data_IF_325219054249
#
_entry.id   IF_325219054249
#
_cell.length_a   1.000
_cell.length_b   1.000
_cell.length_c   1.000
_cell.angle_alpha   90.00
_cell.angle_beta   90.00
_cell.angle_gamma   90.00
#
_symmetry.space_group_name_H-M   'P 1'
#
loop_
_entity.id
_entity.type
_entity.pdbx_description
1 polymer ?
#
# COMPACT_ATOMS: atom_id res chain seq x y z
N UNK A 1 -3.99 18.12 13.58
CA UNK A 1 -4.83 18.75 12.24
C UNK A 1 -4.17 18.14 10.66
N UNK A 2 -5.17 16.74 10.69
CA UNK A 2 -5.20 15.88 9.62
C UNK A 2 -5.06 16.58 8.49
N UNK A 3 -4.28 16.57 7.26
CA UNK A 3 -4.07 17.06 6.14
C UNK A 3 -4.87 16.23 4.78
N UNK A 4 -6.29 16.88 5.05
CA UNK A 4 -7.28 16.37 3.75
C UNK A 4 -6.33 16.92 2.19
N UNK A 5 -5.35 15.82 2.18
CA UNK A 5 -5.16 16.05 0.51
C UNK A 5 -6.48 15.67 -0.33
N UNK A 6 -6.96 16.12 -1.21
CA UNK A 6 -7.64 15.68 -2.82
C UNK A 6 -7.24 14.68 -3.67
N UNK A 7 -5.67 14.82 -3.38
CA UNK A 7 -5.32 14.34 -4.66
C UNK A 7 -3.99 13.93 -4.32
N UNK A 8 -3.38 13.13 -4.39
CA UNK A 8 -1.76 13.16 -3.99
C UNK A 8 -1.07 12.22 -5.10
N UNK A 9 0.07 12.96 -6.08
CA UNK A 9 0.58 12.37 -6.95
C UNK A 9 2.35 12.57 -7.31
N UNK A 10 2.61 11.29 -7.92
CA UNK A 10 4.54 11.11 -8.27
C UNK A 10 4.20 10.23 -9.34
N UNK A 11 5.71 10.23 -9.99
CA UNK A 11 6.02 9.58 -10.97
C UNK A 11 7.43 8.92 -11.40
N UNK A 12 7.66 8.19 -11.60
CA UNK A 12 8.82 6.91 -12.28
C UNK A 12 9.02 7.27 -13.56
N UNK A 13 10.53 6.92 -13.43
CA UNK A 13 11.26 6.61 -14.72
C UNK A 13 11.06 5.57 -15.27
N UNK A 14 11.74 5.14 -16.62
CA UNK A 14 11.81 3.71 -17.20
C UNK A 14 12.93 2.74 -16.46
N UNK A 15 13.15 3.21 -15.70
CA UNK A 15 14.12 2.32 -14.55
C UNK A 15 13.51 2.30 -13.11
N UNK A 16 12.14 2.87 -12.86
CA UNK A 16 11.33 2.72 -11.22
C UNK A 16 12.12 3.76 -10.65
N UNK A 17 12.51 4.57 -10.79
CA UNK A 17 12.94 5.44 -9.51
C UNK A 17 12.24 6.98 -9.78
N UNK A 18 11.85 7.15 -8.79
CA UNK A 18 11.10 8.15 -8.17
C UNK A 18 12.07 9.68 -9.25
N UNK A 19 11.10 10.60 -10.35
CA UNK A 19 11.64 11.40 -10.51
C UNK A 19 10.85 12.46 -10.39
N UNK A 20 9.29 12.67 -9.70
CA UNK A 20 9.18 14.00 -9.40
C UNK A 20 7.67 13.30 -8.18
N UNK A 21 7.41 13.98 -7.34
CA UNK A 21 6.62 13.89 -6.42
C UNK A 21 5.99 15.28 -5.73
N UNK A 22 4.66 15.10 -6.11
CA UNK A 22 3.51 16.14 -5.64
C UNK A 22 4.22 16.62 -4.17
N UNK A 23 3.63 18.26 -3.94
CA UNK A 23 3.53 18.74 -2.38
C UNK A 23 2.46 17.93 -1.34
N UNK A 24 1.52 17.39 -1.95
CA UNK A 24 0.62 16.19 -1.31
C UNK A 24 1.64 15.06 -0.84
N UNK A 25 2.04 14.61 -1.62
CA UNK A 25 3.08 13.49 -1.06
C UNK A 25 4.05 13.63 -0.33
N UNK A 26 4.55 14.69 -0.23
CA UNK A 26 5.84 15.33 1.01
C UNK A 26 4.45 15.90 2.02
N UNK A 27 3.46 16.36 2.08
CA UNK A 27 2.84 16.40 3.42
C UNK A 27 1.93 15.25 3.85
N UNK A 28 2.01 14.53 3.12
CA UNK A 28 1.39 12.91 3.24
C UNK A 28 2.21 12.21 4.13
N UNK A 29 3.44 12.28 3.82
CA UNK A 29 4.63 11.48 4.08
C UNK A 29 4.88 12.09 5.91
N UNK A 30 5.33 13.13 5.62
CA UNK A 30 4.86 13.61 7.31
C UNK A 30 4.24 13.64 8.05
N UNK A 31 2.57 13.91 8.01
CA UNK A 31 1.92 13.19 8.77
C UNK A 31 1.73 12.18 9.10
N UNK A 32 2.26 10.97 8.57
CA UNK A 32 2.56 9.32 8.61
C UNK A 32 3.29 9.29 9.39
N UNK A 33 4.22 10.47 9.81
CA UNK A 33 5.43 9.73 10.81
C UNK A 33 6.41 9.08 9.71
N UNK A 34 6.29 9.85 8.42
CA UNK A 34 7.80 9.71 7.53
C UNK A 34 8.32 11.11 7.21
N UNK A 35 8.87 12.02 8.53
CA UNK A 35 8.77 13.34 8.25
C UNK A 35 10.65 13.02 8.11
N UNK A 36 10.93 12.46 7.98
CA UNK A 36 12.59 11.99 7.07
C UNK A 36 12.52 12.72 5.67
N UNK A 37 11.24 12.31 4.58
CA UNK A 37 11.22 12.47 3.52
C UNK A 37 10.75 13.36 3.10
N UNK A 38 11.81 14.53 2.27
CA UNK A 38 12.06 15.44 1.88
C UNK A 38 11.73 14.99 0.18
N UNK A 39 11.93 16.02 -0.70
CA UNK A 39 11.94 16.01 -2.07
C UNK A 39 12.80 15.45 -2.61
N UNK A 40 14.45 15.87 -2.08
CA UNK A 40 15.52 15.81 -2.02
C UNK A 40 16.19 14.63 -1.78
N UNK A 41 15.78 13.60 -0.66
CA UNK A 41 15.94 12.58 -0.15
C UNK A 41 15.47 11.67 -0.98
N UNK A 42 13.96 11.18 -1.73
CA UNK A 42 13.19 10.71 -2.23
C UNK A 42 13.48 10.85 -3.93
N UNK A 43 13.53 11.96 -4.47
CA UNK A 43 14.26 11.89 -5.79
C UNK A 43 15.16 10.73 -5.98
N UNK A 44 15.56 10.23 -7.14
CA UNK A 44 16.37 9.42 -7.80
C UNK A 44 16.75 8.12 -7.24
N UNK A 45 15.75 8.21 -6.19
CA UNK A 45 15.45 6.82 -5.34
C UNK A 45 14.68 5.82 -5.71
N UNK A 46 15.04 4.34 -6.41
CA UNK A 46 14.15 3.31 -6.69
C UNK A 46 12.75 3.32 -5.85
N UNK A 47 11.56 3.27 -6.48
CA UNK A 47 10.42 3.45 -5.91
C UNK A 47 10.24 1.86 -4.81
N UNK A 48 11.06 0.81 -5.07
CA UNK A 48 10.72 -0.25 -4.63
C UNK A 48 11.57 -0.15 -3.40
N UNK A 49 12.04 0.88 -3.03
CA UNK A 49 12.81 1.30 -1.40
C UNK A 49 11.62 1.43 -0.55
N UNK A 50 10.32 2.65 -0.98
CA UNK A 50 9.82 2.78 -0.16
C UNK A 50 8.05 1.82 0.05
N UNK A 51 8.22 0.81 -0.32
CA UNK A 51 7.29 -0.40 -0.93
C UNK A 51 8.13 -1.86 0.57
N UNK A 52 7.78 -1.68 1.32
CA UNK A 52 8.16 -2.63 2.33
C UNK A 52 7.82 -4.65 1.92
N UNK A 53 6.65 -4.36 1.67
CA UNK A 53 6.00 -5.87 1.07
C UNK A 53 6.60 -6.11 0.08
N UNK A 54 7.29 -7.42 -0.24
CA UNK A 54 7.89 -8.35 -1.71
C UNK A 54 6.28 -8.57 -2.05
N UNK A 55 5.66 -8.82 -1.76
CA UNK A 55 4.06 -9.33 -2.77
C UNK A 55 3.64 -7.96 -3.18
N UNK A 56 3.41 -7.01 -2.27
CA UNK A 56 2.72 -5.93 -3.07
C UNK A 56 3.64 -5.26 -3.91
N UNK A 57 5.67 -5.20 -4.03
CA UNK A 57 6.46 -4.72 -4.71
C UNK A 57 5.88 -5.32 -6.32
N UNK A 58 5.69 -7.00 -6.16
CA UNK A 58 5.40 -7.36 -7.45
C UNK A 58 4.39 -7.15 -7.92
N UNK A 59 3.07 -6.93 -7.32
CA UNK A 59 1.75 -6.47 -7.97
C UNK A 59 1.78 -5.10 -8.50
N UNK A 60 2.87 -4.32 -7.96
CA UNK A 60 3.06 -2.71 -8.60
C UNK A 60 4.13 -2.99 -9.75
N UNK A 61 4.66 -3.76 -10.12
CA UNK A 61 5.90 -4.31 -11.17
C UNK A 61 5.17 -5.16 -12.23
N UNK A 62 3.94 -5.38 -11.71
CA UNK A 62 3.13 -6.50 -12.94
C UNK A 62 2.22 -4.94 -13.35
N UNK A 63 1.80 -4.04 -12.04
CA UNK A 63 1.48 -2.58 -13.01
C UNK A 63 1.92 -2.26 -13.55
N UNK A 64 2.86 -1.62 -13.38
CA UNK A 64 3.81 -1.01 -14.30
C UNK A 64 4.36 -1.24 -15.98
N UNK A 65 4.74 -2.79 -15.80
CA UNK A 65 4.75 -3.73 -17.13
C UNK A 65 3.28 -3.60 -17.89
N UNK A 66 2.45 -3.98 -17.28
CA UNK A 66 0.87 -3.45 -17.95
C UNK A 66 0.89 -1.95 -18.52
N UNK A 67 0.99 -1.00 -17.91
CA UNK A 67 0.76 0.12 -18.39
C UNK A 67 1.47 0.83 -18.89
N UNK A 68 2.85 0.19 -18.85
CA UNK A 68 3.65 0.54 -20.49
C UNK A 68 3.70 -0.02 -21.41
N UNK A 69 3.03 -1.24 -21.56
CA UNK A 69 3.08 -2.46 -22.78
C UNK A 69 1.78 -2.04 -23.46
N UNK A 70 0.61 -1.85 -22.60
CA UNK A 70 -0.81 -1.76 -23.21
C UNK A 70 -0.98 -0.13 -23.46
N UNK A 71 -0.24 0.85 -22.60
CA UNK A 71 -0.59 1.82 -22.73
C UNK A 71 -2.20 2.45 -22.40
N UNK A 72 -2.80 1.77 -21.29
CA UNK A 72 -3.95 1.65 -20.88
C UNK A 72 -3.75 1.86 -19.54
N UNK A 73 -4.14 3.47 -18.58
CA UNK A 73 -4.38 3.50 -17.52
C UNK A 73 -4.99 2.51 -16.58
N UNK A 74 -4.85 2.30 -15.22
CA UNK A 74 -4.82 1.18 -14.55
C UNK A 74 -5.98 2.03 -13.14
N UNK A 75 -6.74 1.30 -12.93
CA UNK A 75 -7.51 2.41 -11.48
C UNK A 75 -7.50 1.10 -10.73
N UNK A 76 -7.39 1.23 -9.15
CA UNK A 76 -6.72 0.31 -8.15
C UNK A 76 -7.36 0.78 -6.90
N UNK A 77 -8.39 0.14 -6.28
CA UNK A 77 -8.74 1.29 -4.87
C UNK A 77 -8.31 0.14 -3.73
N UNK A 78 -7.75 1.07 -2.83
CA UNK A 78 -7.09 0.53 -1.85
C UNK A 78 -6.87 1.11 -0.54
N UNK A 79 -6.88 1.34 0.83
CA UNK A 79 -6.56 1.76 1.94
C UNK A 79 -5.43 1.92 2.49
N UNK A 80 -5.63 3.21 3.07
CA UNK A 80 -4.24 3.88 3.47
C UNK A 80 -4.34 4.50 4.82
N UNK A 81 -4.21 3.65 6.04
CA UNK A 81 -5.21 4.02 7.48
C UNK A 81 -4.06 4.58 8.17
N UNK A 82 -3.89 5.13 9.02
CA UNK A 82 -3.25 5.88 10.09
C UNK A 82 -4.13 5.43 11.43
N UNK A 83 -3.36 5.36 12.52
CA UNK A 83 -4.11 4.96 13.39
C UNK A 83 -5.65 5.96 14.00
N UNK A 84 -5.44 7.09 13.12
CA UNK A 84 -7.01 7.86 13.76
C UNK A 84 -7.78 8.02 12.72
N UNK A 85 -7.35 7.31 11.78
CA UNK A 85 -8.57 7.39 10.27
C UNK A 85 -8.24 6.50 9.79
N UNK A 86 -9.08 5.89 8.79
CA UNK A 86 -9.14 4.93 7.92
C UNK A 86 -9.52 5.95 6.41
N UNK A 87 -8.64 5.36 5.26
CA UNK A 87 -9.16 6.07 4.18
C UNK A 87 -9.18 5.31 3.18
N UNK A 88 -9.30 5.13 2.14
CA UNK A 88 -10.05 4.84 0.77
C UNK A 88 -9.78 5.63 -0.49
N UNK A 89 -8.82 5.17 -1.11
CA UNK A 89 -8.29 5.51 -2.07
C UNK A 89 -8.36 5.24 -3.35
N UNK A 90 -8.79 5.84 -4.53
CA UNK A 90 -8.17 5.81 -5.81
C UNK A 90 -7.36 5.87 -6.38
N UNK A 91 -6.59 4.69 -6.43
CA UNK A 91 -5.16 5.09 -7.30
C UNK A 91 -5.03 5.05 -8.99
N UNK A 92 -5.08 5.97 -9.95
CA UNK A 92 -4.64 5.50 -11.33
C UNK A 92 -3.34 5.50 -11.44
N UNK A 93 -2.86 4.67 -12.10
CA UNK A 93 -1.69 4.34 -12.99
C UNK A 93 -1.18 4.39 -14.02
N UNK A 94 -1.00 5.29 -14.72
CA UNK A 94 -0.88 5.59 -16.00
C UNK A 94 0.45 5.70 -16.47
N UNK A 95 0.74 5.25 -17.95
CA UNK A 95 2.44 5.37 -18.54
C UNK A 95 2.04 6.19 -19.72
N UNK A 96 3.11 7.74 -19.62
CA UNK A 96 3.06 8.35 -20.59
C UNK A 96 3.56 8.13 -22.31
N UNK A 97 3.73 6.97 -22.41
CA UNK A 97 4.43 6.29 -23.91
C UNK A 97 6.25 6.23 -23.71
N UNK A 98 6.88 7.22 -22.96
CA UNK A 98 7.90 7.74 -22.80
C UNK A 98 8.74 6.40 -21.91
N UNK A 99 8.27 5.60 -21.02
CA UNK A 99 8.24 4.70 -20.04
C UNK A 99 8.14 5.28 -18.64
N UNK A 100 8.09 6.17 -18.53
CA UNK A 100 7.47 6.70 -16.92
C UNK A 100 6.34 6.64 -17.02
N UNK A 101 6.17 6.48 -15.80
CA UNK A 101 4.48 5.79 -14.94
C UNK A 101 4.60 6.85 -13.93
N UNK A 102 3.33 7.40 -14.24
CA UNK A 102 2.66 8.71 -13.21
C UNK A 102 1.06 7.64 -12.43
N UNK A 103 0.90 8.23 -11.09
CA UNK A 103 0.55 7.54 -10.23
C UNK A 103 -0.36 8.91 -9.37
N UNK A 104 -1.70 8.47 -9.30
CA UNK A 104 -2.30 9.47 -8.88
C UNK A 104 -3.64 8.95 -8.17
N UNK A 105 -3.22 9.10 -6.73
CA UNK A 105 -4.38 8.64 -5.63
C UNK A 105 -4.87 10.09 -5.46
N UNK A 106 -6.01 9.15 -5.61
CA UNK A 106 -7.41 10.68 -5.26
C UNK A 106 -8.52 9.82 -3.92
N UNK A 107 -8.59 10.35 -2.90
CA UNK A 107 -9.21 10.84 -1.49
C UNK A 107 -10.73 10.19 -1.96
N UNK A 108 -11.38 8.90 -1.70
CA UNK A 108 -12.73 8.58 -1.97
C UNK A 108 -13.63 8.40 -0.60
N UNK A 109 -12.51 8.26 0.69
CA UNK A 109 -13.53 8.24 1.55
C UNK A 109 -12.64 8.60 2.54
N UNK A 110 -12.84 9.33 3.46
CA UNK A 110 -12.07 9.21 5.12
C UNK A 110 -12.98 9.17 6.09
N UNK A 111 -13.04 8.10 6.94
CA UNK A 111 -13.25 8.10 8.64
C UNK A 111 -12.55 8.26 9.76
N UNK A 112 -12.86 8.82 10.54
CA UNK A 112 -11.91 9.01 12.34
C UNK A 112 -12.55 7.26 12.51
N UNK A 113 -11.22 6.62 13.43
CA UNK A 113 -11.46 5.52 14.21
C UNK A 113 -10.46 5.42 14.62
N UNK A 114 -9.97 4.49 15.81
CA UNK A 114 -8.85 4.46 16.43
C UNK A 114 -8.47 3.41 16.57
N UNK A 115 -7.37 3.16 16.05
CA UNK A 115 -6.70 1.76 16.13
C UNK A 115 -5.16 1.43 16.68
N UNK A 116 -4.85 1.24 17.44
CA UNK A 116 -3.77 1.34 18.28
C UNK A 116 -2.66 0.51 17.63
N UNK A 117 -3.46 -0.37 17.34
CA UNK A 117 -1.64 -1.25 16.86
C UNK A 117 -1.40 -0.77 15.18
N UNK A 118 -2.10 0.26 14.80
CA UNK A 118 -1.42 0.79 13.84
C UNK A 118 -0.56 1.55 14.11
N UNK A 119 -0.62 2.50 15.81
CA UNK A 119 0.70 3.50 15.98
C UNK A 119 2.28 2.53 16.03
N UNK A 120 3.12 3.44 15.12
CA UNK A 120 4.08 2.39 15.21
C UNK A 120 4.94 3.13 16.74
N UNK A 121 4.85 4.08 17.59
CA UNK A 121 5.34 4.39 18.41
C UNK A 121 5.03 3.58 19.60
N UNK A 122 3.88 2.60 19.62
CA UNK A 122 3.22 1.66 20.45
C UNK A 122 4.41 0.60 20.88
N UNK A 123 4.75 -0.07 22.22
CA UNK A 123 5.57 -0.78 22.26
C UNK A 123 5.05 -1.96 21.74
N UNK A 124 6.27 -3.14 20.58
CA UNK A 124 5.84 -4.24 19.95
C UNK A 124 6.26 -4.85 20.85
N UNK A 125 5.21 -6.67 20.50
CA UNK A 125 5.69 -7.69 21.07
C UNK A 125 6.88 -8.71 19.85
N UNK A 126 7.29 -10.12 20.29
CA UNK A 126 7.62 -10.61 19.48
C UNK A 126 6.84 -11.26 18.33
N UNK A 127 5.50 -11.33 19.05
CA UNK A 127 4.74 -11.93 17.98
C UNK A 127 3.86 -11.67 16.66
N UNK A 128 3.78 -11.94 15.31
CA UNK A 128 3.74 -11.34 14.07
C UNK A 128 2.08 -11.19 13.81
N UNK A 129 1.47 -10.51 13.65
CA UNK A 129 0.34 -10.24 12.70
C UNK A 129 0.11 -9.59 11.35
N UNK A 130 -0.10 -10.31 10.48
CA UNK A 130 -0.42 -10.09 8.72
C UNK A 130 -1.36 -9.16 8.52
N UNK A 131 -1.33 -8.28 7.92
CA UNK A 131 -2.08 -7.17 7.10
C UNK A 131 -2.18 -7.17 5.96
N UNK A 132 -3.17 -7.25 5.24
CA UNK A 132 -3.49 -6.51 3.88
C UNK A 132 -2.83 -5.58 2.97
N UNK A 133 -1.80 -5.35 2.67
CA UNK A 133 -1.27 -4.34 2.21
C UNK A 133 -2.46 -3.32 1.30
N UNK A 134 -3.28 -3.66 0.29
CA UNK A 134 -4.26 -2.85 -0.09
C UNK A 134 -5.58 -3.00 0.65
N UNK A 135 -6.28 -3.85 1.05
CA UNK A 135 -7.81 -3.90 2.17
C UNK A 135 -7.54 -3.75 3.66
N UNK A 136 -6.18 -3.40 3.96
CA UNK A 136 -5.79 -3.47 5.45
C UNK A 136 -6.41 -4.07 6.03
N UNK A 137 -7.17 -5.36 5.83
CA UNK A 137 -7.78 -6.69 6.75
C UNK A 137 -6.42 -7.28 7.28
N UNK A 138 -6.99 -7.88 8.40
CA UNK A 138 -6.16 -9.12 9.25
C UNK A 138 -5.91 -10.32 8.51
N UNK A 139 -4.94 -10.98 8.71
CA UNK A 139 -4.99 -12.60 8.63
C UNK A 139 -5.58 -13.37 9.86
N UNK A 140 -5.93 -13.88 10.44
CA UNK A 140 -6.20 -14.57 11.46
C UNK A 140 -5.35 -16.16 11.45
N UNK A 141 -5.24 -17.10 12.62
CA UNK A 141 -4.85 -17.66 12.57
C UNK A 141 -5.04 -19.14 11.90
N UNK A 142 -6.61 -19.30 11.89
CA UNK A 142 -7.12 -19.96 10.60
C UNK A 142 -7.51 -19.37 9.33
N UNK A 143 -6.36 -18.99 8.73
CA UNK A 143 -6.51 -18.13 7.85
C UNK A 143 -7.19 -17.26 7.10
N UNK A 144 -8.40 -16.83 7.46
CA UNK A 144 -9.28 -15.89 7.33
C UNK A 144 -8.86 -14.62 7.02
N UNK A 145 -9.61 -13.46 6.34
CA UNK A 145 -8.86 -12.24 6.77
C UNK A 145 -10.47 -10.95 7.10
N UNK A 146 -9.95 -10.58 7.96
CA UNK A 146 -10.95 -9.97 9.24
C UNK A 146 -10.93 -8.51 9.21
N UNK A 147 -11.70 -8.01 8.98
CA UNK A 147 -11.52 -6.11 9.47
C UNK A 147 -10.99 -5.91 11.06
N UNK A 148 -10.69 -4.60 11.57
CA UNK A 148 -10.32 -4.14 12.51
C UNK A 148 -11.25 -4.54 14.05
N UNK A 149 -12.01 -4.16 13.42
CA UNK A 149 -13.59 -4.48 14.25
C UNK A 149 -13.98 -5.76 14.84
N UNK A 150 -13.67 -6.32 14.15
CA UNK A 150 -13.43 -8.08 14.42
C UNK A 150 -12.38 -9.28 14.96
N UNK A 151 -11.34 -7.89 15.47
CA UNK A 151 -10.03 -7.97 16.28
C UNK A 151 -10.34 -8.91 17.14
N UNK A 152 -10.87 -8.13 18.38
CA UNK A 152 -11.22 -8.09 19.58
C UNK A 152 -11.38 -9.77 20.11
N UNK A 153 -12.19 -10.49 19.24
CA UNK A 153 -12.54 -11.81 19.76
C UNK A 153 -11.80 -12.49 19.44
N UNK A 154 -10.73 -12.56 18.57
CA UNK A 154 -10.23 -13.22 17.35
C UNK A 154 -8.42 -13.09 18.13
N UNK A 155 -7.90 -12.25 18.41
CA UNK A 155 -6.75 -12.04 18.71
C UNK A 155 -6.59 -10.83 19.84
N UNK A 156 -7.08 -11.34 21.31
CA UNK A 156 -6.99 -10.63 22.54
C UNK A 156 -5.43 -9.00 22.47
N UNK A 157 -4.35 -10.02 21.59
CA UNK A 157 -3.52 -9.62 22.15
C UNK A 157 -3.02 -8.09 20.77
N UNK A 158 -4.08 -8.25 19.79
CA UNK A 158 -4.39 -6.97 19.42
C UNK A 158 -4.99 -5.67 19.93
N UNK A 159 -5.68 -6.03 21.08
CA UNK A 159 -6.08 -5.26 21.72
C UNK A 159 -5.50 -4.31 22.85
N UNK A 160 -4.52 -4.75 23.16
CA UNK A 160 -3.31 -3.89 24.37
C UNK A 160 -2.20 -4.63 24.26
N UNK A 161 -1.36 -3.34 24.91
CA UNK A 161 0.36 -3.44 24.56
C UNK A 161 0.68 -4.31 25.31
N UNK A 162 1.97 -5.11 24.96
CA UNK A 162 2.49 -4.77 23.76
C UNK A 162 1.80 -5.45 22.30
N UNK A 163 1.64 -4.99 21.34
CA UNK A 163 1.11 -5.09 20.06
C UNK A 163 1.84 -5.87 19.10
N UNK A 164 1.57 -6.90 18.35
CA UNK A 164 2.04 -8.19 17.52
C UNK A 164 2.63 -6.76 16.35
N UNK A 165 3.91 -7.25 16.01
CA UNK A 165 4.69 -6.62 15.06
C UNK A 165 3.62 -6.58 13.20
N UNK A 166 3.55 -5.74 12.66
CA UNK A 166 3.04 -5.75 11.43
C UNK A 166 3.75 -6.55 10.58
N UNK A 167 3.33 -7.43 9.53
CA UNK A 167 3.99 -7.75 8.85
C UNK A 167 2.48 -7.87 7.15
N UNK A 168 3.61 -7.76 6.31
CA UNK A 168 2.26 -7.22 5.15
C UNK A 168 2.32 -8.51 3.95
N UNK A 169 1.01 -8.04 3.22
CA UNK A 169 1.47 -9.37 2.24
C UNK A 169 0.21 -8.53 1.48
N UNK A 170 -0.72 -9.18 0.11
CA UNK A 170 -1.80 -9.29 -0.69
C UNK A 170 -2.40 -9.91 -0.43
N UNK A 171 -3.76 -9.66 0.28
CA UNK A 171 -5.15 -10.94 0.23
C UNK A 171 -5.27 -11.79 -1.07
N UNK A 172 -5.83 -12.54 -0.80
CA UNK A 172 -6.25 -13.33 -1.91
C UNK A 172 -7.50 -12.99 -2.63
N UNK A 173 -8.18 -11.86 -2.29
CA UNK A 173 -9.39 -11.29 -2.51
C UNK A 173 -8.60 -10.14 -3.33
N UNK A 174 -7.99 -8.99 -2.88
CA UNK A 174 -7.22 -8.02 -3.66
C UNK A 174 -6.69 -8.28 -4.81
N UNK A 175 -5.88 -9.54 -4.23
CA UNK A 175 -4.72 -10.54 -5.45
C UNK A 175 -5.50 -10.72 -7.01
N UNK A 176 -6.68 -11.30 -6.38
CA UNK A 176 -7.71 -11.80 -7.59
C UNK A 176 -8.21 -10.59 -8.34
N UNK A 177 -8.65 -9.67 -7.64
CA UNK A 177 -8.98 -8.16 -8.22
C UNK A 177 -8.31 -7.32 -9.01
N UNK A 178 -6.86 -7.37 -8.64
CA UNK A 178 -5.66 -6.88 -9.33
C UNK A 178 -5.76 -7.52 -10.62
N UNK A 179 -6.04 -8.79 -10.19
CA UNK A 179 -5.63 -9.82 -11.72
C UNK A 179 -7.07 -9.60 -12.93
N UNK A 180 -7.67 -8.91 -12.13
CA UNK A 180 -8.87 -8.86 -13.54
C UNK A 180 -8.97 -7.72 -13.56
N UNK A 181 -8.32 -6.41 -13.34
CA UNK A 181 -7.63 -5.39 -13.53
C UNK A 181 -7.07 -5.08 -14.83
N UNK A 182 -6.02 -5.97 -14.44
CA UNK A 182 -5.15 -5.95 -15.25
C UNK A 182 -5.66 -7.09 -16.68
N UNK A 183 -6.01 -7.37 -16.73
CA UNK A 183 -6.37 -8.44 -17.87
C UNK A 183 -5.83 -9.93 -17.59
N UNK A 184 -6.00 -10.16 -16.20
CA UNK A 184 -5.24 -11.50 -16.27
C UNK A 184 -3.30 -11.31 -16.44
N UNK A 185 -2.68 -10.20 -16.09
CA UNK A 185 -1.30 -10.58 -16.11
C UNK A 185 -0.48 -10.49 -14.69
N UNK A 186 -1.32 -10.11 -13.59
CA UNK A 186 -0.85 -10.75 -12.86
C UNK A 186 0.01 -11.97 -12.28
N UNK A 187 0.89 -12.65 -12.60
CA UNK A 187 1.11 -14.37 -12.21
C UNK A 187 2.34 -13.99 -10.86
N UNK A 188 1.61 -15.58 -10.51
CA UNK A 188 2.47 -15.80 -9.09
C UNK A 188 3.93 -15.69 -8.96
N UNK A 189 4.62 -14.88 -8.51
CA UNK A 189 5.97 -15.16 -8.00
C UNK A 189 6.14 -16.69 -7.33
N UNK A 190 5.62 -17.23 -7.25
CA UNK A 190 5.47 -19.03 -6.46
C UNK A 190 6.02 -19.80 -7.30
N UNK A 191 5.64 -19.85 -8.70
CA UNK A 191 5.59 -21.03 -9.27
C UNK A 191 6.95 -20.95 -10.40
N UNK A 192 7.93 -20.25 -10.09
CA UNK A 192 9.26 -20.42 -10.99
C UNK A 192 9.83 -21.15 -10.30
N UNK A 193 9.94 -22.28 -9.64
CA UNK A 193 10.83 -23.06 -8.99
C UNK A 193 10.41 -24.90 -9.37
N UNK A 194 9.93 -25.08 -10.52
CA UNK A 194 9.85 -26.43 -11.19
C UNK A 194 9.49 -26.24 -12.63
N UNK A 195 10.83 -26.22 -13.25
CA UNK A 195 10.75 -26.29 -14.58
C UNK A 195 12.38 -26.62 -15.31
#
# INVERSE_FOLDING_TARGET
MSIEFTTCQYAVDALDRLVWVDRWWLAFAKENDAGGLAESTVVGRPLWEFISDPATRDVYKEIHRYVRTAGLALVVPFRCDSPSMERRISLTVSSDGSGHVLYESILVRARRHRVSLLDPRLPRSQSELRMCSFCKRVQTDAGRWIEFDELDEQFPEAASPPFPQLTYRVCEDCFAEMRTVCGGYVGLASDRDSR
#
